data_IF_357486338241
#
_entry.id   IF_357486338241
#
_cell.length_a   1.000
_cell.length_b   1.000
_cell.length_c   1.000
_cell.angle_alpha   90.00
_cell.angle_beta   90.00
_cell.angle_gamma   90.00
#
_symmetry.space_group_name_H-M   'P 1'
#
loop_
_entity.id
_entity.type
_entity.pdbx_description
1 polymer ?
#
# COMPACT_ATOMS: atom_id res chain seq x y z
N UNK A 1 16.48 12.68 -2.09
CA UNK A 1 16.28 13.88 -2.83
C UNK A 1 16.65 15.50 -1.47
N UNK A 2 17.55 15.27 -0.91
CA UNK A 2 17.57 16.05 0.28
C UNK A 2 18.06 17.26 0.27
N UNK A 3 18.54 17.44 -1.06
CA UNK A 3 18.66 19.20 -1.72
C UNK A 3 17.89 19.48 -3.04
N UNK A 4 16.63 19.70 -2.36
CA UNK A 4 15.57 19.67 -3.74
C UNK A 4 16.11 20.78 -5.09
N UNK A 5 16.73 22.05 -4.81
CA UNK A 5 16.63 22.62 -5.69
C UNK A 5 17.85 22.45 -6.82
N UNK A 6 18.53 21.24 -6.62
CA UNK A 6 19.26 20.28 -7.50
C UNK A 6 19.17 18.97 -7.63
N UNK A 7 17.89 19.13 -7.53
CA UNK A 7 17.14 17.79 -7.71
C UNK A 7 15.85 17.38 -8.00
N UNK A 8 15.90 18.34 -9.16
CA UNK A 8 13.97 18.77 -9.42
C UNK A 8 13.79 17.59 -10.16
N UNK A 9 14.19 17.00 -11.33
CA UNK A 9 14.08 15.94 -12.42
C UNK A 9 13.68 14.78 -12.31
N UNK A 10 14.66 14.35 -11.05
CA UNK A 10 14.13 13.11 -10.01
C UNK A 10 13.17 13.14 -9.20
N UNK A 11 12.79 14.41 -8.78
CA UNK A 11 11.73 14.62 -7.99
C UNK A 11 10.14 14.53 -8.78
N UNK A 12 10.40 14.86 -9.93
CA UNK A 12 9.04 15.14 -10.90
C UNK A 12 9.14 13.92 -11.18
N UNK A 13 10.21 13.13 -11.38
CA UNK A 13 9.84 11.64 -12.12
C UNK A 13 9.23 10.87 -10.85
N UNK A 14 9.51 10.98 -9.66
CA UNK A 14 8.82 10.55 -8.47
C UNK A 14 7.05 11.25 -8.52
N UNK A 15 7.01 12.30 -8.54
CA UNK A 15 5.66 13.09 -8.54
C UNK A 15 4.75 12.16 -9.20
N UNK A 16 5.58 12.08 -11.15
CA UNK A 16 4.94 11.38 -12.03
C UNK A 16 4.47 9.67 -11.61
N UNK A 17 5.69 9.19 -10.77
CA UNK A 17 5.02 7.37 -10.27
C UNK A 17 3.67 7.82 -9.62
N UNK A 18 3.74 8.56 -8.31
CA UNK A 18 3.20 8.51 -7.66
C UNK A 18 1.59 8.86 -8.19
N UNK A 19 1.61 10.18 -9.19
CA UNK A 19 0.30 9.91 -9.61
C UNK A 19 -0.47 9.55 -10.73
N UNK A 20 0.79 8.62 -11.51
CA UNK A 20 0.08 7.07 -12.31
C UNK A 20 -0.29 6.33 -11.11
N UNK A 21 0.62 5.68 -9.85
CA UNK A 21 -0.53 4.48 -8.88
C UNK A 21 -1.75 5.59 -8.37
N UNK A 22 -1.65 6.71 -7.90
CA UNK A 22 -3.25 6.97 -7.66
C UNK A 22 -4.20 6.63 -8.49
N UNK A 23 -3.78 7.33 -9.78
CA UNK A 23 -4.87 7.20 -10.95
C UNK A 23 -5.17 5.97 -11.25
N UNK A 24 -4.32 4.80 -11.40
CA UNK A 24 -4.46 3.62 -11.87
C UNK A 24 -5.30 2.84 -10.62
N UNK A 25 -4.26 2.99 -9.46
CA UNK A 25 -5.22 2.28 -8.47
C UNK A 25 -6.67 2.88 -7.73
N UNK A 26 -7.38 4.37 -8.16
CA UNK A 26 -7.92 4.95 -7.94
C UNK A 26 -7.74 5.60 -6.21
N UNK A 27 -6.89 5.67 -5.85
CA UNK A 27 -6.55 6.11 -4.88
C UNK A 27 -6.18 7.66 -4.74
N UNK A 28 -6.26 8.24 -3.72
CA UNK A 28 -5.91 9.66 -3.33
C UNK A 28 -4.40 10.25 -3.54
N UNK A 29 -3.76 9.17 -2.70
CA UNK A 29 -2.73 9.55 -2.67
C UNK A 29 -1.44 8.74 -2.31
N UNK A 30 0.19 8.77 -3.29
CA UNK A 30 0.78 7.75 -2.89
C UNK A 30 1.96 7.68 -2.75
N UNK A 31 2.90 7.17 -1.95
CA UNK A 31 4.10 7.20 -1.88
C UNK A 31 4.80 7.13 -3.18
N UNK A 32 6.56 7.55 -2.74
CA UNK A 32 7.74 7.39 -3.95
C UNK A 32 8.63 5.98 -3.75
N UNK A 33 7.43 4.77 -3.53
CA UNK A 33 8.17 3.60 -3.65
C UNK A 33 8.01 2.54 -2.14
N UNK A 34 8.40 1.89 -2.28
CA UNK A 34 8.88 0.63 -0.92
C UNK A 34 9.67 -0.39 -1.93
N UNK A 35 10.31 -1.09 -1.03
CA UNK A 35 10.99 -2.31 -1.58
C UNK A 35 10.33 -3.40 -2.90
N UNK A 36 9.36 -4.30 -1.99
CA UNK A 36 8.87 -4.99 -3.24
C UNK A 36 7.31 -5.20 -2.39
N UNK A 37 6.79 -6.13 -3.07
CA UNK A 37 5.09 -6.27 -2.59
C UNK A 37 5.11 -6.97 -1.74
N UNK A 38 5.45 -7.71 -1.20
CA UNK A 38 5.91 -8.49 0.07
C UNK A 38 5.73 -7.51 1.40
N UNK A 39 7.17 -6.92 1.18
CA UNK A 39 7.47 -6.30 2.11
C UNK A 39 6.30 -5.04 2.18
N UNK A 40 5.73 -4.55 1.29
CA UNK A 40 4.85 -3.41 0.93
C UNK A 40 3.50 -3.93 1.39
N UNK A 41 3.23 -5.28 1.44
CA UNK A 41 2.32 -6.10 2.58
C UNK A 41 2.43 -5.71 3.70
N UNK A 42 3.48 -6.23 4.06
CA UNK A 42 3.92 -5.83 5.81
C UNK A 42 3.82 -4.54 6.30
N UNK A 43 4.02 -3.66 5.70
CA UNK A 43 4.10 -2.01 5.72
C UNK A 43 2.61 -1.88 5.52
N UNK A 44 1.53 -2.10 4.66
CA UNK A 44 0.66 -1.87 4.77
C UNK A 44 -0.43 -2.70 6.07
N UNK A 45 -0.17 -3.90 6.78
CA UNK A 45 -0.62 -4.37 7.85
C UNK A 45 -0.08 -3.65 8.94
N UNK A 46 1.18 -2.98 9.45
CA UNK A 46 1.64 -1.85 10.21
C UNK A 46 0.68 -0.72 9.72
N UNK A 47 0.82 -0.12 8.85
CA UNK A 47 -0.09 0.96 8.57
C UNK A 47 -1.95 0.70 8.97
N UNK A 48 -2.37 -0.34 8.85
CA UNK A 48 -3.93 -0.79 9.57
C UNK A 48 -3.95 -0.22 10.78
N UNK A 49 -2.77 -1.29 11.57
CA UNK A 49 -2.62 -1.28 13.08
C UNK A 49 -2.88 -0.59 13.28
N UNK A 50 -2.11 0.95 13.03
CA UNK A 50 -2.25 2.53 13.45
C UNK A 50 -3.18 3.16 12.64
N UNK A 51 -4.39 2.70 12.02
CA UNK A 51 -5.38 3.77 11.80
C UNK A 51 -6.32 2.69 11.77
N UNK A 52 -6.80 1.47 12.31
CA UNK A 52 -8.24 0.69 12.32
C UNK A 52 -8.72 0.71 13.84
N UNK A 53 -9.32 1.50 13.76
CA UNK A 53 -10.60 1.47 14.87
C UNK A 53 -10.75 -0.29 16.01
N UNK A 54 -10.75 -0.78 15.39
CA UNK A 54 -10.43 -2.39 15.61
C UNK A 54 -9.58 -2.98 16.83
N UNK A 55 -10.07 -3.26 18.01
CA UNK A 55 -9.45 -3.62 19.00
C UNK A 55 -9.13 -5.16 18.77
N UNK A 56 -8.82 -5.88 17.67
CA UNK A 56 -8.57 -6.92 16.99
C UNK A 56 -7.21 -6.99 16.97
N UNK A 57 -6.22 -7.95 17.39
CA UNK A 57 -4.87 -8.16 17.35
C UNK A 57 -4.87 -9.13 15.67
N UNK A 58 -5.81 -9.22 15.19
CA UNK A 58 -5.64 -9.98 13.85
C UNK A 58 -6.09 -9.65 12.99
N UNK A 59 -4.70 -10.47 11.91
CA UNK A 59 -4.81 -9.80 10.84
C UNK A 59 -5.17 -10.60 9.52
N UNK A 60 -6.07 -10.57 8.78
CA UNK A 60 -6.47 -11.67 7.63
C UNK A 60 -6.13 -11.40 6.00
N UNK A 61 -5.48 -12.83 6.07
CA UNK A 61 -4.72 -12.57 4.79
C UNK A 61 -5.49 -13.65 3.51
N UNK A 62 -5.71 -13.19 2.33
CA UNK A 62 -6.56 -13.99 1.73
C UNK A 62 -5.83 -15.22 1.30
N UNK A 63 -5.94 -16.46 1.20
CA UNK A 63 -5.56 -17.48 1.12
C UNK A 63 -4.86 -17.82 -0.36
N UNK A 64 -5.13 -16.67 -1.32
CA UNK A 64 -5.09 -16.24 -2.64
C UNK A 64 -4.44 -14.83 -2.89
N UNK A 65 -3.72 -14.72 -1.95
CA UNK A 65 -2.21 -13.93 -1.73
C UNK A 65 -1.24 -14.95 -2.27
N UNK A 66 0.31 -14.29 -3.09
CA UNK A 66 1.32 -14.99 -3.13
C UNK A 66 1.99 -15.49 -2.07
N UNK A 67 1.95 -16.29 -2.23
CA UNK A 67 2.97 -17.50 -0.88
C UNK A 67 3.63 -16.56 -0.12
N UNK A 68 4.88 -15.94 -0.99
CA UNK A 68 5.98 -15.23 -0.56
C UNK A 68 5.27 -14.17 0.17
N UNK A 69 4.55 -13.33 -0.16
CA UNK A 69 3.75 -12.38 0.40
C UNK A 69 3.04 -13.00 1.74
N UNK A 70 2.58 -14.15 1.71
CA UNK A 70 2.02 -14.09 2.98
C UNK A 70 2.79 -14.77 4.14
N UNK A 71 4.23 -15.08 3.19
CA UNK A 71 5.50 -15.92 4.21
C UNK A 71 5.95 -14.34 5.10
N UNK A 72 6.48 -13.28 3.97
CA UNK A 72 6.75 -11.85 4.67
C UNK A 72 5.88 -11.40 5.92
N UNK A 73 4.47 -10.78 5.48
CA UNK A 73 3.14 -10.85 6.12
C UNK A 73 3.54 -11.22 7.59
N UNK A 74 3.82 -12.81 7.71
CA UNK A 74 4.08 -13.57 9.18
C UNK A 74 4.94 -13.38 9.84
N UNK A 75 6.33 -13.29 8.99
CA UNK A 75 7.38 -13.07 9.44
C UNK A 75 7.55 -11.90 10.28
N UNK A 76 6.58 -10.42 9.48
CA UNK A 76 6.77 -9.02 9.95
C UNK A 76 5.76 -9.09 11.18
N UNK A 77 5.28 -9.76 11.18
CA UNK A 77 3.85 -10.03 12.33
C UNK A 77 4.28 -10.35 13.60
N UNK A 78 4.88 -11.77 13.38
CA UNK A 78 5.24 -12.42 14.79
C UNK A 78 6.71 -11.37 15.76
N UNK A 79 7.22 -10.99 15.60
CA UNK A 79 7.88 -10.03 16.83
C UNK A 79 7.03 -8.98 17.19
N UNK A 80 6.15 -8.54 16.74
CA UNK A 80 4.95 -7.51 16.93
C UNK A 80 3.64 -7.89 17.76
N UNK A 81 3.74 -9.11 17.81
CA UNK A 81 2.37 -10.12 18.22
C UNK A 81 1.46 -9.65 17.40
N UNK A 82 1.44 -9.65 16.47
CA UNK A 82 0.19 -9.73 15.47
C UNK A 82 -0.22 -10.95 15.13
N UNK A 83 -1.90 -11.51 14.85
CA UNK A 83 -1.81 -12.20 14.80
C UNK A 83 -2.34 -13.23 12.76
N UNK A 84 -1.95 -13.75 12.47
CA UNK A 84 -1.88 -13.78 10.56
C UNK A 84 -2.85 -14.97 10.61
N UNK A 85 -4.06 -14.59 10.41
CA UNK A 85 -4.59 -15.60 9.84
C UNK A 85 -4.88 -15.50 8.59
N UNK A 86 -4.60 -16.86 7.67
CA UNK A 86 -5.03 -17.21 6.21
C UNK A 86 -6.28 -18.19 6.24
N UNK A 87 -6.96 -17.22 4.90
CA UNK A 87 -8.03 -17.93 4.53
C UNK A 87 -9.02 -17.83 3.40
N UNK A 88 -9.78 -18.06 2.51
CA UNK A 88 -10.64 -18.02 1.90
C UNK A 88 -11.92 -17.06 2.64
N UNK A 89 -11.24 -15.80 1.89
CA UNK A 89 -11.79 -14.11 2.26
C UNK A 89 -13.52 -14.05 1.86
N UNK A 90 -14.05 -15.25 1.54
CA UNK A 90 -15.78 -15.01 1.25
C UNK A 90 -16.35 -15.85 2.23
N UNK A 91 -15.78 -16.60 2.91
CA UNK A 91 -16.27 -17.53 4.51
C UNK A 91 -15.38 -17.09 5.59
N UNK A 92 -14.21 -16.86 5.52
CA UNK A 92 -13.81 -16.68 6.31
C UNK A 92 -13.81 -15.64 7.42
N UNK A 93 -14.13 -14.34 7.11
CA UNK A 93 -14.41 -13.27 7.80
C UNK A 93 -15.84 -13.29 8.55
N UNK A 94 -16.68 -13.93 8.29
CA UNK A 94 -17.56 -14.01 8.58
C UNK A 94 -17.60 -14.07 10.39
N UNK A 95 -17.35 -14.90 11.01
CA UNK A 95 -16.82 -14.60 12.55
C UNK A 95 -15.79 -14.56 13.00
N UNK A 96 -14.73 -13.93 12.01
CA UNK A 96 -13.64 -13.33 12.85
C UNK A 96 -13.36 -11.88 12.73
N UNK A 97 -13.09 -11.40 14.44
CA UNK A 97 -12.72 -10.18 14.78
C UNK A 97 -11.35 -9.51 13.78
N UNK A 98 -10.52 -8.96 12.86
CA UNK A 98 -9.89 -8.26 12.46
C UNK A 98 -9.16 -6.96 12.48
N UNK A 99 -8.40 -6.43 12.36
CA UNK A 99 -7.97 -5.29 12.11
C UNK A 99 -7.62 -4.81 10.80
N UNK A 100 -7.31 -5.55 9.83
CA UNK A 100 -6.86 -5.36 8.65
C UNK A 100 -7.19 -6.72 7.72
N UNK A 101 -7.63 -6.50 6.39
CA UNK A 101 -7.96 -7.64 5.28
C UNK A 101 -7.10 -7.35 4.04
N UNK A 102 -5.89 -8.31 4.16
CA UNK A 102 -5.02 -8.67 2.65
C UNK A 102 -5.78 -9.34 1.35
N UNK A 103 -5.90 -8.94 0.58
CA UNK A 103 -6.91 -9.41 -0.85
C UNK A 103 -5.70 -8.99 -2.00
N UNK A 104 -5.70 -10.06 -3.26
CA UNK A 104 -4.79 -9.96 -4.20
C UNK A 104 -5.78 -9.63 -5.15
N UNK A 105 -5.44 -8.42 -6.21
CA UNK A 105 -6.47 -8.54 -7.40
C UNK A 105 -5.10 -8.28 -8.37
N UNK A 106 -5.21 -9.18 -9.76
CA UNK A 106 -6.16 -10.41 -9.76
C UNK A 106 -5.20 -11.83 -8.68
N UNK A 107 -6.40 -12.84 -8.15
CA UNK A 107 -5.93 -14.19 -7.32
C UNK A 107 -4.41 -14.22 -8.02
N UNK A 108 -4.01 -15.61 -6.89
CA UNK A 108 -2.79 -16.09 -7.59
C UNK A 108 -2.88 -16.83 -8.39
N UNK A 109 -3.93 -17.76 -8.53
CA UNK A 109 -4.65 -18.61 -10.04
C UNK A 109 -4.99 -18.13 -11.26
N UNK A 110 -5.11 -16.35 -10.69
CA UNK A 110 -5.29 -15.65 -11.72
C UNK A 110 -7.35 -15.27 -12.09
N UNK A 111 -7.64 -15.59 -11.11
CA UNK A 111 -9.05 -15.45 -10.90
C UNK A 111 -9.09 -13.93 -10.61
N UNK A 112 -10.50 -13.56 -10.96
CA UNK A 112 -11.28 -11.87 -10.98
C UNK A 112 -12.24 -12.33 -9.83
N UNK A 113 -12.18 -11.88 -8.84
CA UNK A 113 -13.38 -11.54 -7.98
C UNK A 113 -13.67 -10.55 -7.59
N UNK A 114 -15.25 -9.95 -7.37
CA UNK A 114 -15.64 -8.82 -6.65
C UNK A 114 -15.69 -8.65 -5.32
N UNK A 115 -14.92 -7.88 -4.81
CA UNK A 115 -14.71 -7.55 -3.72
C UNK A 115 -15.18 -6.76 -2.74
N UNK A 116 -16.34 -6.14 -3.56
CA UNK A 116 -17.61 -5.55 -2.75
C UNK A 116 -18.09 -5.35 -1.39
N UNK A 117 -18.45 -7.00 -1.47
CA UNK A 117 -19.22 -7.46 -0.24
C UNK A 117 -18.02 -7.72 0.29
N UNK A 118 -16.63 -8.67 0.38
CA UNK A 118 -15.92 -8.90 1.43
C UNK A 118 -15.35 -7.31 2.01
N UNK A 119 -15.46 -5.85 1.49
CA UNK A 119 -14.86 -4.68 1.89
C UNK A 119 -16.14 -4.65 2.63
N UNK A 120 -17.46 -4.62 2.34
CA UNK A 120 -18.30 -4.07 3.07
C UNK A 120 -18.16 -4.78 4.21
N UNK A 121 -18.07 -6.05 4.77
CA UNK A 121 -17.69 -6.83 5.96
C UNK A 121 -16.86 -6.71 6.82
N UNK A 122 -15.42 -6.63 6.16
CA UNK A 122 -14.46 -5.91 6.90
C UNK A 122 -14.74 -4.26 7.97
N UNK A 123 -15.63 -3.59 6.63
CA UNK A 123 -15.48 -2.22 7.28
C UNK A 123 -16.33 -2.46 8.22
N UNK A 124 -17.82 -3.12 8.42
CA UNK A 124 -18.78 -3.21 9.04
C UNK A 124 -17.85 -3.67 10.64
N UNK A 125 -16.71 -4.53 10.79
CA UNK A 125 -15.82 -4.79 11.81
C UNK A 125 -14.80 -3.63 12.42
N UNK A 126 -14.77 -2.69 11.61
CA UNK A 126 -14.02 -1.35 11.70
C UNK A 126 -12.53 -1.63 11.25
N UNK A 127 -12.29 -3.33 10.07
CA UNK A 127 -11.12 -3.24 9.43
C UNK A 127 -10.90 -2.45 8.51
N UNK A 128 -9.41 -2.43 8.27
CA UNK A 128 -9.00 -1.94 6.95
C UNK A 128 -9.10 -2.95 5.36
N UNK A 129 -9.10 -2.30 4.17
CA UNK A 129 -8.89 -3.29 3.79
C UNK A 129 -7.56 -2.87 2.60
N UNK A 130 -6.89 -3.78 2.69
CA UNK A 130 -5.95 -3.91 1.52
C UNK A 130 -5.59 -4.62 -0.05
N UNK A 131 -5.43 -4.55 -0.63
CA UNK A 131 -5.31 -4.81 -2.26
C UNK A 131 -4.24 -4.98 -2.66
N UNK A 132 -3.87 -5.35 -2.75
CA UNK A 132 -2.58 -6.37 -3.69
C UNK A 132 -2.75 -6.52 -5.04
N UNK A 133 -2.80 -5.17 -5.94
CA UNK A 133 -3.39 -5.16 -7.09
C UNK A 133 -2.08 -4.95 -8.34
N UNK A 134 -2.32 -5.70 -9.64
CA UNK A 134 -1.29 -5.50 -10.61
C UNK A 134 -1.57 -4.24 -11.58
N UNK A 135 -0.55 -3.45 -11.84
CA UNK A 135 -0.72 -1.73 -12.51
C UNK A 135 -1.38 -2.18 -13.88
N UNK A 136 -0.83 -3.03 -14.33
CA UNK A 136 -1.24 -3.39 -16.18
C UNK A 136 -2.99 -3.98 -16.03
N UNK A 137 -3.13 -5.04 -15.04
CA UNK A 137 -4.46 -5.17 -14.93
C UNK A 137 -5.27 -4.19 -14.42
N UNK A 138 -5.22 -3.14 -13.59
CA UNK A 138 -6.23 -2.37 -13.50
C UNK A 138 -6.10 -0.84 -14.68
N UNK A 139 -5.60 -1.43 -15.58
CA UNK A 139 -5.69 -0.46 -17.05
C UNK A 139 -7.13 -0.38 -17.27
N UNK A 140 -7.55 -2.01 -17.06
CA UNK A 140 -8.74 -2.51 -17.98
C UNK A 140 -9.93 -2.67 -16.91
N UNK A 141 -9.13 -3.14 -15.62
CA UNK A 141 -10.27 -3.78 -14.49
C UNK A 141 -10.78 -2.39 -13.45
N UNK A 142 -11.67 -2.61 -12.77
CA UNK A 142 -12.05 -1.79 -11.74
C UNK A 142 -11.03 -1.83 -10.87
N UNK A 143 -10.71 -0.46 -10.65
CA UNK A 143 -9.86 -0.38 -9.47
C UNK A 143 -10.15 -0.30 -7.88
N UNK A 144 -9.04 -0.55 -7.40
CA UNK A 144 -9.22 -1.09 -5.87
C UNK A 144 -10.37 0.22 -5.13
N UNK A 145 -9.79 1.96 -5.31
CA UNK A 145 -10.53 2.80 -4.89
C UNK A 145 -11.95 2.49 -5.16
N UNK A 146 -12.92 2.08 -6.26
CA UNK A 146 -13.72 2.37 -6.38
C UNK A 146 -14.59 1.21 -5.52
N UNK A 147 -14.08 0.43 -5.68
CA UNK A 147 -14.72 -1.01 -5.14
C UNK A 147 -14.71 -0.70 -3.29
N UNK A 148 -13.68 0.54 -2.87
CA UNK A 148 -13.71 0.54 -1.34
C UNK A 148 -12.42 0.08 -0.57
N UNK A 149 -11.83 -0.30 -0.91
CA UNK A 149 -10.37 -0.42 -0.43
C UNK A 149 -9.88 0.84 -0.10
N UNK A 150 -9.28 0.61 0.82
CA UNK A 150 -8.81 1.68 1.43
C UNK A 150 -7.36 1.96 1.31
N UNK A 151 -6.15 0.67 0.89
CA UNK A 151 -4.83 1.23 0.85
C UNK A 151 -4.74 -0.13 -0.42
N UNK A 152 -4.01 0.65 -1.52
CA UNK A 152 -3.90 -0.16 -2.29
C UNK A 152 -2.19 -0.29 -2.71
N UNK A 153 -1.52 -2.00 -2.65
CA UNK A 153 -0.40 -2.05 -2.88
C UNK A 153 0.09 -2.95 -3.96
N UNK A 154 1.36 -2.85 -4.87
CA UNK A 154 1.77 -3.74 -5.30
C UNK A 154 3.29 -3.93 -6.00
N UNK A 155 3.62 -4.40 -6.86
CA UNK A 155 4.93 -4.24 -7.94
C UNK A 155 4.51 -3.14 -8.99
N UNK A 156 5.70 -2.26 -9.50
CA UNK A 156 5.53 -1.30 -10.64
C UNK A 156 5.95 -2.44 -11.77
N UNK A 157 6.92 -3.29 -11.14
CA UNK A 157 7.94 -4.56 -12.49
C UNK A 157 7.66 -4.22 -13.88
N UNK A 158 6.24 -4.91 -13.81
CA UNK A 158 5.76 -5.14 -15.59
C UNK A 158 5.75 -3.78 -16.48
N UNK A 159 5.84 -2.62 -15.61
CA UNK A 159 5.89 -1.06 -16.03
C UNK A 159 7.72 -1.10 -17.14
N UNK A 160 7.89 -1.80 -17.72
CA UNK A 160 9.40 -1.80 -18.38
C UNK A 160 10.61 -2.04 -17.73
N UNK A 161 10.36 -2.49 -16.37
CA UNK A 161 11.69 -3.06 -15.42
C UNK A 161 11.62 -4.60 -15.44
N UNK A 162 12.92 -4.65 -16.03
CA UNK A 162 13.46 -6.27 -16.37
C UNK A 162 13.09 -7.22 -15.15
N UNK A 163 12.74 -8.26 -15.13
CA UNK A 163 12.66 -9.54 -14.02
C UNK A 163 13.71 -9.56 -13.20
N UNK A 164 15.10 -9.31 -13.50
CA UNK A 164 15.77 -9.24 -13.00
C UNK A 164 16.22 -10.24 -11.96
N UNK A 165 15.74 -11.55 -11.63
CA UNK A 165 15.84 -12.53 -10.97
C UNK A 165 15.35 -12.51 -9.33
N UNK A 166 14.82 -11.09 -9.54
CA UNK A 166 14.01 -11.18 -8.34
C UNK A 166 13.82 -9.51 -8.10
N UNK A 167 14.44 -8.86 -8.46
CA UNK A 167 14.57 -6.65 -8.60
C UNK A 167 15.77 -6.43 -8.94
N UNK A 168 16.05 -5.14 -8.53
CA UNK A 168 15.29 -4.22 -8.43
C UNK A 168 13.65 -4.23 -9.15
N UNK A 169 12.78 -3.91 -7.96
CA UNK A 169 11.77 -3.47 -8.59
C UNK A 169 11.32 -2.18 -7.57
N UNK A 170 9.98 -1.23 -8.04
CA UNK A 170 9.90 -0.17 -7.23
C UNK A 170 8.44 -0.97 -6.61
N UNK A 171 7.92 -1.25 -5.63
CA UNK A 171 6.92 -1.44 -4.61
C UNK A 171 6.50 0.05 -4.85
N UNK A 172 4.75 0.12 -4.80
CA UNK A 172 3.75 1.33 -4.06
C UNK A 172 3.10 0.52 -3.12
N UNK A 173 2.43 1.79 -2.25
CA UNK A 173 1.43 1.49 -1.56
C UNK A 173 0.80 3.02 -1.93
N UNK A 174 -0.65 3.56 -1.67
CA UNK A 174 -1.19 4.57 -2.44
C UNK A 174 -2.42 4.06 -1.00
N UNK A 175 -3.31 5.26 -0.55
CA UNK A 175 -4.11 5.20 0.58
C UNK A 175 -4.95 6.89 0.12
N UNK A 176 -6.00 6.85 0.65
CA UNK A 176 -6.84 8.38 1.26
C UNK A 176 -6.10 8.99 1.61
N UNK A 177 -5.98 10.26 1.53
CA UNK A 177 -5.32 11.58 1.80
C UNK A 177 -5.68 11.90 3.28
N UNK A 178 -6.26 11.54 4.15
CA UNK A 178 -6.52 11.35 5.37
C UNK A 178 -5.85 10.97 6.49
N UNK A 179 -5.09 9.91 5.44
CA UNK A 179 -4.29 8.61 6.37
C UNK A 179 -2.18 9.18 6.07
N UNK A 180 -2.44 10.13 4.79
CA UNK A 180 -1.08 10.74 4.71
C UNK A 180 -0.13 11.04 5.58
N UNK A 181 -0.59 11.45 6.95
CA UNK A 181 0.61 11.30 8.09
C UNK A 181 1.01 10.21 8.46
N UNK A 182 0.72 8.86 8.35
CA UNK A 182 0.96 7.66 8.46
C UNK A 182 1.78 7.05 7.47
N UNK A 183 1.48 7.02 6.55
CA UNK A 183 1.89 6.66 5.10
C UNK A 183 3.24 6.70 5.33
N UNK A 184 3.99 5.26 5.20
CA UNK A 184 5.17 4.81 4.73
C UNK A 184 6.24 5.05 3.71
N UNK A 185 7.34 5.60 3.79
CA UNK A 185 8.63 5.83 2.78
C UNK A 185 7.59 7.42 2.49
N UNK A 186 9.07 7.92 1.52
CA UNK A 186 9.14 9.19 1.44
C UNK A 186 7.61 9.42 0.40
N UNK A 187 7.57 10.82 0.50
CA UNK A 187 6.34 11.25 -0.33
C UNK A 187 6.71 12.75 -1.19
N UNK A 188 6.62 12.83 -2.52
CA UNK A 188 6.62 13.56 -3.04
C UNK A 188 5.91 15.06 -3.12
N UNK A 189 6.18 15.97 -2.40
CA UNK A 189 4.56 17.14 -2.82
C UNK A 189 5.62 18.29 -3.38
N UNK A 190 4.37 19.17 -3.98
CA UNK A 190 4.40 20.45 -5.42
C UNK A 190 4.61 21.67 -3.95
N UNK A 191 5.27 22.54 -4.03
CA UNK A 191 5.51 23.49 -3.30
C UNK A 191 6.09 24.85 -3.91
N UNK A 192 6.13 25.96 -3.22
CA UNK A 192 6.88 27.30 -4.37
C UNK A 192 7.87 27.57 -3.39
N UNK A 193 9.15 28.24 -4.17
CA UNK A 193 10.21 28.46 -3.96
C UNK A 193 10.43 30.10 -3.75
N UNK A 194 11.43 30.63 -3.91
CA UNK A 194 11.43 31.89 -3.13
C UNK A 194 11.34 32.86 -4.15
N UNK A 195 11.05 32.34 -5.59
CA UNK A 195 10.68 33.40 -6.57
C UNK A 195 9.43 33.14 -7.46
N UNK A 196 8.53 32.29 -6.27
CA UNK A 196 6.90 32.13 -5.94
C UNK A 196 6.33 31.00 -7.54
N UNK A 197 8.01 30.50 -8.00
CA UNK A 197 7.53 29.55 -8.72
C UNK A 197 6.99 28.06 -8.59
N UNK A 198 6.54 26.95 -9.02
CA UNK A 198 6.45 25.73 -8.20
C UNK A 198 7.70 24.75 -8.44
N UNK A 199 7.78 24.39 -7.26
CA UNK A 199 8.85 23.51 -7.61
C UNK A 199 8.56 21.62 -6.36
N UNK A 200 9.22 21.39 -6.67
CA UNK A 200 9.06 19.93 -5.85
C UNK A 200 9.94 19.68 -4.64
N UNK A 201 9.79 19.19 -3.28
CA UNK A 201 10.46 18.52 -2.48
C UNK A 201 9.94 17.23 -1.60
N UNK A 202 10.15 16.67 -0.77
CA UNK A 202 10.18 16.06 0.11
C UNK A 202 9.35 16.26 0.88
N UNK A 203 7.99 16.11 1.33
CA UNK A 203 6.86 16.32 2.09
C UNK A 203 6.85 15.32 3.22
N UNK A 204 6.52 15.54 4.41
CA UNK A 204 6.13 15.32 5.16
C UNK A 204 7.02 14.38 6.42
N UNK A 205 8.52 15.08 5.83
CA UNK A 205 9.25 14.44 6.30
C UNK A 205 9.70 14.04 7.75
N UNK A 206 8.42 14.83 8.86
CA UNK A 206 8.56 14.23 10.46
C UNK A 206 7.91 12.39 10.76
N UNK A 207 7.50 12.16 9.61
CA UNK A 207 7.49 10.38 9.39
C UNK A 207 8.68 9.85 9.44
N UNK A 208 9.59 10.71 8.88
CA UNK A 208 10.44 9.01 8.54
C UNK A 208 11.60 8.89 9.75
N UNK A 209 12.43 7.77 9.75
CA UNK A 209 13.64 7.55 10.36
C UNK A 209 14.60 8.00 10.77
N UNK A 210 14.84 9.49 9.68
CA UNK A 210 15.57 10.03 10.34
C UNK A 210 15.53 11.48 11.45
N UNK A 211 14.19 11.75 11.61
CA UNK A 211 13.65 12.76 12.43
C UNK A 211 12.75 11.64 13.40
N UNK A 212 11.79 11.03 13.56
CA UNK A 212 11.15 10.09 14.41
C UNK A 212 11.56 8.82 15.16
N UNK A 213 13.06 8.50 14.81
CA UNK A 213 13.42 7.71 15.20
C UNK A 213 12.61 5.54 15.64
N UNK A 214 12.43 5.42 16.16
CA UNK A 214 11.84 4.37 16.99
C UNK A 214 10.45 4.77 17.02
N UNK A 215 9.79 6.07 16.51
CA UNK A 215 8.60 6.61 16.71
C UNK A 215 7.98 6.20 15.02
N UNK A 216 8.72 6.39 14.26
CA UNK A 216 8.69 6.37 13.03
C UNK A 216 7.48 5.37 12.32
#
# INVERSE_FOLDING_TARGET
PYQPEISQGRLEALLNFQTMVSDLTGMEIANASLLDEATAAAEAMTFCQRLSKSKSKTFFVSQDCFPQTIDVVRTRAAPIGIEVVVGDHRTGLDQLECFGVLLQYPALDGELHDYADTVAKAHAKQALVVVAADLLALTVLTPPGEFGADIAIGSAQRFGVPLGYGGPHAAYLATRDANKRLMPGRVVGVSIDCRGDKAYRLALQTREQHIRREKA
#
